data_IF_681323887831
#
_entry.id   IF_681323887831
#
_cell.length_a   1.000
_cell.length_b   1.000
_cell.length_c   1.000
_cell.angle_alpha   90.00
_cell.angle_beta   90.00
_cell.angle_gamma   90.00
#
_symmetry.space_group_name_H-M   'P 1'
#
loop_
_entity.id
_entity.type
_entity.pdbx_description
1 polymer ?
#
# COMPACT_ATOMS: atom_id res chain seq x y z
N UNK A 1 18.86 -18.73 -2.27
CA UNK A 1 17.96 -18.85 -3.73
C UNK A 1 16.93 -19.83 -2.55
N UNK A 2 15.63 -19.35 -4.08
CA UNK A 2 14.32 -19.64 -3.40
C UNK A 2 14.24 -21.17 -3.35
N UNK A 3 13.41 -21.83 -2.55
CA UNK A 3 13.24 -23.58 -3.24
C UNK A 3 12.24 -23.49 -4.38
N UNK A 4 12.45 -24.19 -4.97
CA UNK A 4 11.61 -24.49 -6.59
C UNK A 4 10.65 -24.44 -6.33
N UNK A 5 9.73 -24.93 -7.17
CA UNK A 5 8.39 -25.56 -6.76
C UNK A 5 7.31 -24.72 -6.28
N UNK A 6 7.63 -23.78 -5.61
CA UNK A 6 6.92 -23.13 -3.96
C UNK A 6 6.57 -21.83 -4.86
N UNK A 7 5.27 -21.69 -4.33
CA UNK A 7 4.84 -20.16 -4.08
C UNK A 7 5.14 -19.41 -3.15
N UNK A 8 5.95 -18.33 -3.15
CA UNK A 8 6.29 -17.24 -2.14
C UNK A 8 5.24 -15.79 -2.32
N UNK A 9 4.67 -15.43 -0.79
CA UNK A 9 4.20 -13.94 -0.55
C UNK A 9 5.34 -13.19 -0.32
N UNK A 10 5.33 -12.07 -1.11
CA UNK A 10 5.96 -11.10 -0.05
C UNK A 10 5.42 -9.96 0.60
N UNK A 11 6.05 -9.87 1.59
CA UNK A 11 5.58 -8.49 2.43
C UNK A 11 6.52 -7.74 2.67
N UNK A 12 6.04 -6.23 2.75
CA UNK A 12 6.59 -5.21 3.38
C UNK A 12 6.55 -5.57 4.60
N UNK A 13 7.45 -5.21 5.29
CA UNK A 13 7.08 -4.92 6.74
C UNK A 13 7.89 -3.52 7.68
N UNK A 14 6.97 -2.76 8.17
CA UNK A 14 7.62 -1.60 8.77
C UNK A 14 6.49 -0.92 9.60
N UNK A 15 6.60 0.27 10.12
CA UNK A 15 6.21 0.21 11.18
C UNK A 15 6.18 2.13 11.30
N UNK A 16 5.42 2.79 12.15
CA UNK A 16 5.42 4.41 11.94
C UNK A 16 5.98 4.77 13.51
N UNK A 17 6.92 6.01 12.98
CA UNK A 17 7.23 6.74 14.20
C UNK A 17 5.90 7.74 14.58
N UNK A 18 6.37 7.97 16.15
CA UNK A 18 5.08 8.97 16.65
C UNK A 18 5.47 9.85 15.54
N UNK A 19 4.28 10.74 15.37
CA UNK A 19 4.00 12.24 13.74
C UNK A 19 4.28 11.71 12.32
N UNK A 20 3.85 10.45 12.37
CA UNK A 20 4.34 10.27 10.72
C UNK A 20 2.99 10.53 10.13
N UNK A 21 3.12 10.63 8.83
CA UNK A 21 1.79 11.53 7.87
C UNK A 21 2.17 11.13 6.70
N UNK A 22 1.89 11.93 5.67
CA UNK A 22 1.40 11.31 3.94
C UNK A 22 1.21 9.95 3.52
N UNK A 23 0.65 8.94 4.48
CA UNK A 23 0.50 7.79 3.82
C UNK A 23 -0.90 7.38 3.88
N UNK A 24 -2.21 8.23 3.75
CA UNK A 24 -3.47 8.79 3.20
C UNK A 24 -3.57 7.95 1.65
N UNK A 25 -2.54 7.93 1.03
CA UNK A 25 -2.79 8.00 -0.52
C UNK A 25 -2.50 6.20 -0.79
N UNK A 26 -2.50 5.56 -1.55
CA UNK A 26 -2.23 4.06 -1.95
C UNK A 26 -1.45 4.44 -2.56
N UNK A 27 -0.05 3.75 -2.46
CA UNK A 27 1.17 3.02 -3.63
C UNK A 27 1.29 1.81 -4.03
N UNK A 28 1.78 1.93 -5.30
CA UNK A 28 2.25 0.77 -6.15
C UNK A 28 2.93 -0.15 -5.72
N UNK A 29 2.47 -1.11 -5.62
CA UNK A 29 3.43 -2.58 -5.50
C UNK A 29 3.68 -3.11 -6.47
N UNK A 30 4.73 -3.94 -6.59
CA UNK A 30 5.01 -4.81 -7.92
C UNK A 30 5.63 -5.98 -7.71
N UNK A 31 5.65 -7.24 -8.57
CA UNK A 31 6.54 -8.27 -8.31
C UNK A 31 7.62 -8.28 -10.03
N UNK A 32 8.79 -8.14 -9.85
CA UNK A 32 8.98 -8.31 -11.91
C UNK A 32 10.11 -9.17 -11.40
N UNK A 33 10.01 -10.20 -12.73
CA UNK A 33 10.75 -11.11 -12.80
C UNK A 33 12.00 -11.19 -13.94
N UNK A 34 13.01 -10.67 -14.01
CA UNK A 34 13.95 -10.45 -15.21
C UNK A 34 13.67 -9.32 -16.28
N UNK A 35 13.15 -7.96 -15.22
CA UNK A 35 12.75 -7.06 -15.93
C UNK A 35 12.00 -6.68 -16.61
N UNK A 36 10.83 -7.50 -16.35
CA UNK A 36 9.36 -8.08 -17.43
C UNK A 36 8.46 -7.56 -16.07
N UNK A 37 7.72 -6.54 -17.04
CA UNK A 37 6.70 -6.20 -15.67
C UNK A 37 5.71 -7.14 -15.57
N UNK A 38 4.90 -6.70 -14.45
CA UNK A 38 4.09 -7.91 -13.82
C UNK A 38 2.85 -6.83 -13.32
N UNK A 39 1.76 -7.30 -13.28
CA UNK A 39 0.43 -6.66 -12.97
C UNK A 39 0.76 -6.21 -11.45
N UNK A 40 0.60 -4.95 -11.43
CA UNK A 40 0.79 -3.99 -10.30
C UNK A 40 -0.81 -3.30 -9.88
N UNK A 41 -0.28 -3.87 -8.35
CA UNK A 41 -1.55 -3.38 -7.40
C UNK A 41 -1.45 -2.14 -6.32
N UNK A 42 -2.58 -2.12 -5.84
CA UNK A 42 -2.59 -1.02 -4.57
C UNK A 42 -2.16 -1.40 -4.14
N UNK A 43 -1.03 -1.05 -2.89
CA UNK A 43 -1.24 -0.84 -0.88
C UNK A 43 -1.35 -0.24 -0.64
N UNK A 44 -2.01 0.30 0.86
CA UNK A 44 -1.89 1.14 1.61
C UNK A 44 -0.95 0.91 2.59
N UNK A 45 -0.44 2.17 3.26
CA UNK A 45 0.65 2.06 3.95
C UNK A 45 0.23 2.34 5.34
N UNK A 46 -0.60 2.87 5.48
CA UNK A 46 -1.69 3.66 7.15
C UNK A 46 -2.68 2.58 7.34
N UNK A 47 -2.71 2.51 8.12
CA UNK A 47 -4.15 1.15 8.69
C UNK A 47 -5.23 2.04 8.34
N UNK A 48 -6.16 1.31 7.56
CA UNK A 48 -7.53 1.82 7.19
C UNK A 48 -8.56 1.80 8.64
N UNK A 49 -8.53 2.50 9.49
CA UNK A 49 -9.07 2.14 10.49
C UNK A 49 -10.42 2.92 9.90
N UNK A 50 -11.36 2.19 9.14
CA UNK A 50 -12.76 2.40 8.56
C UNK A 50 -13.16 3.30 8.99
N UNK A 51 -13.73 4.40 8.42
CA UNK A 51 -14.57 5.47 8.71
C UNK A 51 -15.31 5.74 10.35
N UNK A 52 -14.19 6.52 10.71
CA UNK A 52 -14.08 7.60 11.31
C UNK A 52 -13.63 8.65 11.22
N UNK A 53 -14.40 9.68 10.77
CA UNK A 53 -13.47 11.27 10.60
C UNK A 53 -12.84 11.70 11.81
N UNK A 54 -11.80 11.14 12.50
CA UNK A 54 -11.15 11.52 13.21
C UNK A 54 -10.69 13.26 12.49
N UNK A 55 -11.58 13.74 13.04
CA UNK A 55 -11.07 15.30 13.16
C UNK A 55 -10.08 15.76 14.07
N UNK A 56 -8.58 15.42 13.87
CA UNK A 56 -7.74 16.04 14.32
C UNK A 56 -8.12 17.48 13.60
N UNK A 57 -9.06 18.44 14.53
CA UNK A 57 -8.67 19.83 13.99
C UNK A 57 -7.25 19.98 14.62
N UNK A 58 -7.02 20.09 13.27
CA UNK A 58 -5.08 21.17 13.62
C UNK A 58 -5.86 22.22 13.90
N UNK A 59 -6.22 22.85 15.03
CA UNK A 59 -6.29 24.21 15.19
C UNK A 59 -4.77 24.65 14.01
N UNK A 60 -5.02 25.34 12.31
CA UNK A 60 -3.79 25.66 11.78
C UNK A 60 -3.98 27.44 12.12
N UNK A 61 -3.71 27.73 13.62
CA UNK A 61 -3.33 28.71 13.89
C UNK A 61 -2.45 29.63 12.91
N UNK A 62 -2.85 30.66 11.77
CA UNK A 62 -1.94 31.38 11.19
C UNK A 62 -1.30 31.65 10.24
N UNK A 63 -1.38 31.54 9.17
CA UNK A 63 -0.79 31.93 8.15
C UNK A 63 -1.43 32.09 6.71
N UNK A 64 -2.03 33.12 6.38
CA UNK A 64 -2.12 33.42 4.99
C UNK A 64 -3.69 32.71 4.30
N UNK A 65 -4.68 33.44 4.46
CA UNK A 65 -5.40 34.83 3.78
C UNK A 65 -6.06 33.40 2.31
N UNK A 66 -7.16 33.40 2.68
CA UNK A 66 -8.49 32.75 2.04
C UNK A 66 -9.17 32.39 0.56
N UNK A 67 -9.92 31.13 0.67
CA UNK A 67 -10.81 31.26 0.00
C UNK A 67 -11.90 30.51 0.86
N UNK A 68 -13.13 30.98 0.30
CA UNK A 68 -14.74 31.07 1.43
C UNK A 68 -15.44 29.70 1.49
N UNK A 69 -16.11 30.02 2.78
CA UNK A 69 -17.22 28.93 3.12
C UNK A 69 -18.02 29.20 1.83
N UNK A 70 -19.17 28.32 2.15
CA UNK A 70 -19.48 27.21 1.73
C UNK A 70 -20.56 26.72 0.97
N UNK A 71 -20.03 25.83 -0.31
CA UNK A 71 -21.12 25.25 -1.34
C UNK A 71 -22.50 23.91 -0.61
N UNK A 72 -23.34 24.33 0.02
CA UNK A 72 -24.32 23.64 -0.09
C UNK A 72 -25.24 23.82 -1.38
N UNK A 73 -24.53 22.96 -2.65
CA UNK A 73 -25.19 22.61 -3.71
C UNK A 73 -25.02 21.25 -4.12
N UNK A 74 -26.02 20.45 -3.86
CA UNK A 74 -26.52 19.10 -4.43
C UNK A 74 -26.40 18.92 -6.16
N UNK A 75 -25.39 18.15 -6.89
CA UNK A 75 -25.76 17.75 -8.16
C UNK A 75 -25.24 16.59 -7.75
N UNK A 76 -25.90 15.22 -7.43
CA UNK A 76 -26.85 14.51 -8.81
C UNK A 76 -26.35 14.14 -9.72
N UNK A 77 -25.41 12.96 -9.43
CA UNK A 77 -25.49 12.03 -10.87
C UNK A 77 -24.42 12.63 -11.91
N UNK A 78 -23.09 11.50 -12.07
CA UNK A 78 -23.46 10.18 -12.79
C UNK A 78 -22.53 9.25 -12.02
N UNK A 79 -23.48 7.89 -11.76
CA UNK A 79 -23.15 6.63 -11.25
C UNK A 79 -21.72 6.41 -12.93
N UNK A 80 -20.68 6.11 -12.34
CA UNK A 80 -19.90 5.23 -13.46
C UNK A 80 -19.11 4.32 -12.32
N UNK A 81 -19.54 3.11 -12.81
CA UNK A 81 -19.21 1.42 -12.49
C UNK A 81 -17.91 1.27 -12.30
N UNK A 82 -17.32 1.39 -11.11
CA UNK A 82 -15.93 1.35 -10.53
C UNK A 82 -15.97 0.15 -9.76
N UNK A 83 -16.99 -0.79 -10.28
CA UNK A 83 -17.30 -2.04 -8.98
C UNK A 83 -16.31 -3.10 -9.19
N UNK A 84 -15.30 -3.12 -10.11
CA UNK A 84 -14.40 -4.08 -10.44
C UNK A 84 -12.43 -3.71 -9.71
N UNK A 85 -12.38 -2.44 -9.45
CA UNK A 85 -11.39 -1.92 -9.00
C UNK A 85 -11.06 -1.94 -7.87
N UNK A 86 -11.94 -1.89 -7.09
CA UNK A 86 -11.90 -1.75 -5.63
C UNK A 86 -11.45 -4.10 -5.10
N UNK A 87 -11.15 -4.54 -5.89
CA UNK A 87 -11.40 -5.96 -5.52
C UNK A 87 -9.29 -6.11 -5.45
N UNK A 88 -8.83 -5.25 -5.98
CA UNK A 88 -7.29 -6.04 -5.28
C UNK A 88 -6.48 -5.04 -4.52
N UNK A 89 -6.61 -4.17 -3.66
CA UNK A 89 -6.29 -3.34 -2.52
C UNK A 89 -5.84 -3.78 -1.50
N UNK A 90 -5.02 -4.16 -1.48
CA UNK A 90 -4.07 -4.52 -0.09
C UNK A 90 -3.92 -3.67 1.20
N UNK A 91 -4.50 -3.86 1.80
CA UNK A 91 -4.48 -3.27 3.39
C UNK A 91 -3.13 -3.68 4.34
N UNK A 92 -2.74 -2.86 5.09
CA UNK A 92 -1.46 -3.14 6.51
C UNK A 92 -2.14 -3.55 7.64
N UNK A 93 -1.22 -5.11 8.14
CA UNK A 93 -2.18 -5.61 8.95
C UNK A 93 -0.90 -5.65 9.93
N UNK A 94 -1.72 -5.43 11.34
CA UNK A 94 -0.69 -5.34 12.63
C UNK A 94 -0.57 -6.40 12.58
N UNK A 95 1.05 -7.13 13.32
CA UNK A 95 1.63 -8.15 13.83
C UNK A 95 1.73 -7.90 15.21
N UNK A 96 2.06 -9.11 15.66
CA UNK A 96 2.13 -9.28 17.52
C UNK A 96 3.12 -9.15 17.68
N UNK A 97 4.06 -8.85 16.97
CA UNK A 97 5.80 -8.13 16.98
C UNK A 97 5.84 -6.84 17.38
N UNK A 98 4.24 -6.00 17.43
CA UNK A 98 4.43 -4.67 17.07
C UNK A 98 4.66 -4.27 15.50
N UNK A 99 5.19 -4.58 14.61
CA UNK A 99 5.40 -4.29 13.67
C UNK A 99 4.08 -4.40 12.63
N UNK A 100 3.84 -3.47 10.98
CA UNK A 100 3.31 -3.90 10.03
C UNK A 100 3.56 -4.42 9.02
N UNK A 101 2.66 -5.17 8.52
CA UNK A 101 2.73 -5.99 7.08
C UNK A 101 2.07 -5.52 6.21
N UNK A 102 2.34 -5.39 5.19
CA UNK A 102 1.08 -5.38 4.02
C UNK A 102 2.16 -6.25 2.51
N UNK A 103 1.12 -6.83 1.97
CA UNK A 103 1.07 -7.99 0.82
C UNK A 103 1.53 -7.54 -0.15
N UNK A 104 2.94 -7.69 -0.80
CA UNK A 104 2.89 -7.09 -2.08
C UNK A 104 2.66 -7.65 -3.29
N UNK A 105 2.53 -9.14 -3.12
CA UNK A 105 2.19 -10.04 -3.84
C UNK A 105 2.70 -11.32 -4.06
N UNK A 106 1.99 -12.53 -4.92
CA UNK A 106 2.84 -13.46 -5.07
C UNK A 106 3.24 -13.66 -6.41
N UNK A 107 4.63 -14.85 -6.30
CA UNK A 107 5.54 -15.37 -6.98
C UNK A 107 5.88 -16.61 -6.98
N UNK A 108 5.81 -17.47 -8.06
CA UNK A 108 6.08 -19.25 -8.26
C UNK A 108 7.41 -19.27 -9.11
N UNK A 109 8.31 -19.74 -7.89
CA UNK A 109 9.55 -20.18 -8.77
C UNK A 109 9.30 -21.72 -9.39
N UNK A 110 9.43 -21.58 -10.31
CA UNK A 110 9.43 -23.02 -11.61
C UNK A 110 10.83 -23.21 -11.68
N UNK A 111 11.84 -22.50 -11.58
CA UNK A 111 12.95 -23.42 -11.07
C UNK A 111 13.83 -24.05 -12.49
N UNK A 112 13.23 -23.38 -13.54
CA UNK A 112 13.97 -23.20 -15.04
C UNK A 112 14.55 -22.15 -15.20
N UNK A 113 14.64 -21.19 -14.71
CA UNK A 113 14.96 -19.83 -14.73
C UNK A 113 15.67 -19.59 -13.12
N UNK A 114 17.27 -19.37 -13.91
CA UNK A 114 18.10 -18.58 -12.69
C UNK A 114 17.95 -16.91 -13.07
N UNK A 115 17.07 -15.90 -12.08
CA UNK A 115 16.58 -14.48 -12.57
C UNK A 115 16.42 -14.00 -11.34
N UNK A 116 16.85 -12.83 -11.08
CA UNK A 116 16.90 -11.83 -9.99
C UNK A 116 14.93 -11.44 -9.84
N UNK A 117 14.51 -11.97 -8.90
CA UNK A 117 13.14 -11.51 -8.54
C UNK A 117 13.19 -9.98 -7.57
N UNK A 118 12.47 -9.04 -8.53
CA UNK A 118 12.71 -7.77 -7.82
C UNK A 118 11.02 -7.29 -6.75
N UNK A 119 11.08 -6.62 -5.98
CA UNK A 119 9.82 -6.80 -5.23
C UNK A 119 9.62 -5.05 -4.84
N UNK A 120 8.59 -4.13 -4.97
CA UNK A 120 9.10 -2.63 -4.93
C UNK A 120 7.70 -2.27 -4.40
N UNK A 121 7.77 -1.25 -3.70
CA UNK A 121 6.75 -0.65 -3.43
C UNK A 121 6.93 1.09 -4.00
N UNK A 122 6.17 1.83 -4.54
CA UNK A 122 6.81 3.02 -5.02
C UNK A 122 5.31 3.80 -4.77
N UNK A 123 5.45 5.04 -4.62
CA UNK A 123 4.61 6.26 -4.43
C UNK A 123 3.89 6.14 -5.45
N UNK A 124 2.38 6.83 -6.02
CA UNK A 124 2.05 6.95 -6.92
C UNK A 124 2.19 8.79 -6.89
N UNK A 125 2.40 9.23 -8.06
CA UNK A 125 2.92 11.00 -8.22
C UNK A 125 1.91 11.70 -7.35
N UNK A 126 1.62 12.07 -6.31
CA UNK A 126 0.73 12.73 -5.30
C UNK A 126 1.65 14.24 -4.72
N UNK A 127 2.91 14.26 -5.04
CA UNK A 127 3.59 15.15 -4.35
C UNK A 127 3.75 15.25 -3.04
N UNK A 128 3.23 14.40 -2.56
CA UNK A 128 2.90 15.12 -0.68
C UNK A 128 3.66 14.52 -0.28
N UNK A 129 4.50 15.77 0.65
CA UNK A 129 5.53 15.09 1.92
C UNK A 129 5.40 13.78 2.51
N UNK A 130 5.81 12.93 2.66
CA UNK A 130 5.89 11.60 3.64
C UNK A 130 7.00 11.50 4.74
N UNK A 131 6.76 11.35 5.55
CA UNK A 131 7.85 10.98 6.71
C UNK A 131 7.62 10.37 8.03
N UNK A 132 8.40 9.69 8.63
CA UNK A 132 8.09 8.60 9.84
C UNK A 132 7.88 7.10 9.79
N UNK A 133 8.57 7.03 8.40
CA UNK A 133 7.93 5.70 7.57
C UNK A 133 9.50 4.72 8.58
N UNK A 134 9.38 3.65 8.86
CA UNK A 134 10.65 2.76 9.43
C UNK A 134 10.68 1.42 8.75
N UNK A 135 11.41 1.24 7.83
CA UNK A 135 11.06 -0.18 7.16
C UNK A 135 11.94 -0.81 7.62
N UNK A 136 11.32 -2.31 7.94
CA UNK A 136 12.26 -3.46 8.74
C UNK A 136 12.57 -3.99 7.57
N UNK A 137 12.18 -4.38 6.48
CA UNK A 137 12.80 -4.96 5.28
C UNK A 137 11.07 -5.44 4.31
N UNK A 138 12.13 -6.67 3.26
CA UNK A 138 10.72 -7.61 3.02
C UNK A 138 11.25 -9.15 3.12
N UNK A 139 9.88 -9.46 3.45
CA UNK A 139 10.04 -11.11 4.10
C UNK A 139 9.09 -11.80 3.10
N UNK A 140 10.14 -12.92 2.45
CA UNK A 140 9.64 -14.09 1.21
C UNK A 140 8.77 -15.13 2.09
N UNK A 141 7.44 -15.43 1.73
CA UNK A 141 7.16 -16.62 2.99
C UNK A 141 6.70 -17.91 2.02
N UNK A 142 6.76 -18.64 2.14
CA UNK A 142 6.17 -20.09 0.97
C UNK A 142 4.56 -20.02 1.36
N UNK A 143 4.15 -19.88 0.31
CA UNK A 143 2.47 -20.31 0.64
C UNK A 143 2.37 -21.83 0.43
N UNK A 144 1.42 -22.61 1.68
CA UNK A 144 1.42 -24.19 1.30
C UNK A 144 0.40 -23.96 -0.06
N UNK A 145 0.89 -25.48 -0.76
CA UNK A 145 0.31 -25.41 -1.61
C UNK A 145 -0.97 -26.85 -1.35
N UNK A 146 -2.07 -26.37 -1.35
CA UNK A 146 -3.11 -27.08 -0.74
C UNK A 146 -3.31 -28.13 -1.63
N UNK A 147 -2.89 -29.52 -1.74
CA UNK A 147 -3.34 -30.27 -2.51
C UNK A 147 -4.41 -31.05 -2.90
#
# INVERSE_FOLDING_TARGET
MLSRGTCYTAYLVFAHKSGAYGFDHPAEAFVELNGHASEKHRVFLDRDESHEPRRHIVLRTLGSFYNRLPRLVRQQQTVEDDSEVESNAKYPKQRSDGWIEVELGEYFVEGREDGDLEFGVMEVNDGNWKSGLIVQGIELRPKAVSS
#
